data_IF_233895384622
#
_entry.id   IF_233895384622
#
_cell.length_a   1.000
_cell.length_b   1.000
_cell.length_c   1.000
_cell.angle_alpha   90.00
_cell.angle_beta   90.00
_cell.angle_gamma   90.00
#
_symmetry.space_group_name_H-M   'P 1'
#
loop_
_entity.id
_entity.type
_entity.pdbx_description
1 polymer ?
#
# COMPACT_ATOMS: atom_id res chain seq x y z
N UNK A 1 -18.50 -8.57 -21.45
CA UNK A 1 -17.61 -8.27 -19.77
C UNK A 1 -17.35 -6.78 -19.85
N UNK A 2 -18.46 -6.38 -18.73
CA UNK A 2 -17.92 -4.75 -18.24
C UNK A 2 -16.71 -4.56 -17.83
N UNK A 3 -16.00 -3.46 -18.70
CA UNK A 3 -14.71 -3.22 -17.98
C UNK A 3 -14.34 -2.25 -16.92
N UNK A 4 -15.41 -2.07 -16.51
CA UNK A 4 -15.56 -1.52 -15.14
C UNK A 4 -15.18 -2.18 -14.11
N UNK A 5 -15.40 -3.56 -13.68
CA UNK A 5 -15.29 -4.28 -13.06
C UNK A 5 -14.12 -5.31 -13.07
N UNK A 6 -13.34 -4.54 -13.69
CA UNK A 6 -11.98 -5.11 -14.23
C UNK A 6 -10.81 -4.48 -13.47
N UNK A 7 -10.94 -3.36 -13.18
CA UNK A 7 -10.14 -2.46 -12.38
C UNK A 7 -9.87 -2.59 -11.30
N UNK A 8 -8.48 -2.29 -10.47
CA UNK A 8 -8.10 -2.67 -9.47
C UNK A 8 -9.03 -1.29 -8.35
N UNK A 9 -9.88 -0.65 -8.70
CA UNK A 9 -10.55 0.17 -8.01
C UNK A 9 -9.78 0.89 -6.81
N UNK A 10 -8.99 1.20 -7.08
CA UNK A 10 -7.44 1.98 -6.02
C UNK A 10 -7.54 3.26 -6.15
N UNK A 11 -8.25 4.18 -5.10
CA UNK A 11 -6.94 5.15 -5.05
C UNK A 11 -6.59 5.33 -3.88
N UNK A 12 -4.79 6.04 -4.13
CA UNK A 12 -3.96 6.60 -3.21
C UNK A 12 -3.77 7.94 -3.08
N UNK A 13 -3.47 8.21 -1.32
CA UNK A 13 -3.73 9.50 -1.15
C UNK A 13 -2.32 9.88 -0.44
N UNK A 14 -1.51 10.42 -1.18
CA UNK A 14 -0.11 11.30 -1.01
C UNK A 14 1.14 10.02 -0.65
N UNK A 15 2.43 10.40 -1.07
CA UNK A 15 3.62 9.88 -0.76
C UNK A 15 4.23 9.98 0.27
N UNK A 16 3.84 8.64 1.30
CA UNK A 16 5.02 8.98 2.55
C UNK A 16 6.42 9.58 1.68
N UNK A 17 7.34 9.75 2.99
CA UNK A 17 8.74 10.35 2.59
C UNK A 17 10.01 8.96 2.41
N UNK A 18 9.47 8.10 2.23
CA UNK A 18 9.81 6.60 2.42
C UNK A 18 9.56 5.66 1.77
N UNK A 19 10.06 4.88 0.74
CA UNK A 19 9.72 3.76 0.28
C UNK A 19 9.09 2.85 0.74
N UNK A 20 8.47 1.54 -0.33
CA UNK A 20 7.78 0.53 0.82
C UNK A 20 9.21 -0.40 1.46
N UNK A 21 10.32 -0.53 0.62
CA UNK A 21 11.19 -0.95 1.03
C UNK A 21 11.99 -0.38 3.11
N UNK A 22 11.98 0.76 3.33
CA UNK A 22 12.57 1.33 4.42
C UNK A 22 11.65 1.13 5.28
N UNK A 23 10.14 0.75 4.93
CA UNK A 23 9.53 0.84 6.60
C UNK A 23 8.46 -0.39 6.50
N UNK A 24 9.23 -1.80 5.82
CA UNK A 24 8.52 -3.12 6.03
C UNK A 24 9.48 -3.96 5.83
N UNK A 25 9.15 -5.04 6.86
CA UNK A 25 9.72 -5.86 7.59
C UNK A 25 10.19 -7.08 6.34
N UNK A 26 11.42 -7.22 6.24
CA UNK A 26 11.92 -7.93 4.86
C UNK A 26 11.53 -9.48 4.94
N UNK A 27 11.03 -10.03 6.09
CA UNK A 27 10.67 -11.31 6.12
C UNK A 27 8.72 -11.22 5.51
N UNK A 28 8.09 -10.15 5.75
CA UNK A 28 7.00 -9.90 4.67
C UNK A 28 7.44 -10.08 3.83
N UNK A 29 8.15 -9.38 2.97
CA UNK A 29 8.65 -9.05 1.94
C UNK A 29 8.85 -10.33 0.81
N UNK A 30 9.90 -11.25 1.69
CA UNK A 30 10.06 -12.74 1.38
C UNK A 30 9.06 -13.55 0.88
N UNK A 31 7.64 -13.78 2.30
CA UNK A 31 6.42 -14.06 2.06
C UNK A 31 5.67 -13.70 0.95
N UNK A 32 5.75 -12.56 0.59
CA UNK A 32 5.09 -12.04 -0.48
C UNK A 32 5.68 -12.24 -2.06
N UNK A 33 7.08 -12.70 -1.45
CA UNK A 33 8.16 -12.82 -3.04
C UNK A 33 7.96 -11.53 -3.73
N UNK A 34 8.00 -10.37 -2.99
CA UNK A 34 8.31 -9.05 -3.27
C UNK A 34 9.80 -8.80 -3.70
N UNK A 35 9.73 -8.08 -4.77
CA UNK A 35 11.23 -7.58 -5.29
C UNK A 35 11.53 -6.67 -4.38
N UNK A 36 12.68 -6.62 -4.11
CA UNK A 36 13.28 -5.89 -2.99
C UNK A 36 13.82 -4.61 -3.83
N UNK A 37 14.17 -4.25 -5.36
CA UNK A 37 14.53 -3.81 -6.23
C UNK A 37 12.81 -2.95 -6.48
N UNK A 38 11.98 -3.27 -6.65
CA UNK A 38 10.39 -2.91 -6.47
C UNK A 38 10.08 -2.36 -5.20
N UNK A 39 10.25 -2.77 -4.26
CA UNK A 39 10.24 -2.03 -2.76
C UNK A 39 11.02 -0.86 -2.85
N UNK A 40 12.38 -1.02 -3.15
CA UNK A 40 12.99 0.55 -2.81
C UNK A 40 12.82 2.04 -3.87
N UNK A 41 12.37 1.22 -4.84
CA UNK A 41 12.13 2.38 -6.44
C UNK A 41 10.70 2.57 -6.07
N UNK A 42 9.98 2.30 -5.00
CA UNK A 42 8.23 2.79 -4.88
C UNK A 42 7.78 3.52 -3.43
N UNK A 43 7.74 4.54 -3.54
CA UNK A 43 6.99 5.10 -2.39
C UNK A 43 5.73 4.23 -1.45
N UNK A 44 6.07 4.05 -0.63
CA UNK A 44 4.94 4.02 0.55
C UNK A 44 3.87 4.78 0.46
N UNK A 45 2.45 4.80 0.04
CA UNK A 45 1.81 5.79 -0.08
C UNK A 45 1.26 5.74 1.66
N UNK A 46 0.60 7.56 1.43
CA UNK A 46 0.37 7.72 3.46
C UNK A 46 -1.15 7.03 3.63
N UNK A 47 -2.13 7.05 2.48
CA UNK A 47 -3.07 6.47 3.10
C UNK A 47 -3.75 5.71 1.10
N UNK A 48 -4.76 4.76 1.66
CA UNK A 48 -5.54 4.13 0.15
C UNK A 48 -7.13 4.16 0.25
N UNK A 49 -7.80 4.16 -0.48
CA UNK A 49 -9.11 4.01 -0.90
C UNK A 49 -9.35 3.17 -1.62
N UNK A 50 -10.04 2.09 -0.98
CA UNK A 50 -10.59 0.55 -2.04
C UNK A 50 -11.67 0.78 -2.28
N UNK A 51 -12.72 1.19 -3.34
CA UNK A 51 -13.75 1.51 -4.28
C UNK A 51 -14.55 -0.59 -4.63
N UNK A 52 -15.25 -0.66 -4.15
CA UNK A 52 -16.11 -2.15 -4.42
C UNK A 52 -16.11 -2.43 -5.98
N UNK A 53 -14.92 -3.07 -6.20
CA UNK A 53 -14.25 -3.97 -7.56
C UNK A 53 -14.15 -5.01 -7.08
N UNK A 54 -14.83 -5.94 -8.15
CA UNK A 54 -14.10 -7.57 -7.87
C UNK A 54 -12.59 -7.47 -7.85
N UNK A 55 -11.90 -6.82 -8.22
CA UNK A 55 -10.13 -6.81 -7.91
C UNK A 55 -9.97 -6.41 -6.29
N UNK A 56 -10.56 -5.11 -6.07
CA UNK A 56 -10.44 -4.79 -4.42
C UNK A 56 -10.97 -5.69 -3.60
N UNK A 57 -12.12 -6.64 -3.48
CA UNK A 57 -12.56 -7.71 -2.83
C UNK A 57 -11.51 -8.73 -2.53
N UNK A 58 -10.34 -8.87 -4.15
CA UNK A 58 -9.50 -10.30 -3.91
C UNK A 58 -8.23 -9.00 -3.19
N UNK A 59 -8.21 -7.68 -3.38
CA UNK A 59 -7.27 -7.45 -2.36
C UNK A 59 -7.37 -7.48 -1.32
N UNK A 60 -8.65 -7.37 -0.33
CA UNK A 60 -9.30 -7.42 0.66
C UNK A 60 -9.29 -8.54 1.64
N UNK A 61 -9.08 -9.37 0.65
CA UNK A 61 -9.41 -10.71 0.66
C UNK A 61 -8.01 -11.37 1.68
N UNK A 62 -6.75 -11.18 0.68
CA UNK A 62 -5.72 -11.50 0.94
C UNK A 62 -5.17 -9.93 1.93
N UNK A 63 -5.40 -9.61 2.39
CA UNK A 63 -5.34 -8.58 3.59
C UNK A 63 -5.99 -9.16 4.34
N UNK A 64 -6.87 -9.45 4.53
CA UNK A 64 -7.67 -10.18 5.81
C UNK A 64 -7.04 -11.49 5.83
N UNK A 65 -6.30 -12.23 5.56
CA UNK A 65 -5.79 -13.81 5.38
C UNK A 65 -4.43 -12.92 5.93
N UNK A 66 -3.46 -12.27 5.90
CA UNK A 66 -2.79 -11.59 6.40
C UNK A 66 -3.05 -11.10 7.56
N UNK A 67 -4.15 -10.60 8.10
CA UNK A 67 -4.22 -9.73 9.03
C UNK A 67 -4.70 -11.43 10.24
N UNK A 68 -5.61 -12.13 10.22
CA UNK A 68 -5.74 -13.30 10.92
C UNK A 68 -4.26 -13.93 11.31
N UNK A 69 -2.72 -13.96 10.68
CA UNK A 69 -2.25 -14.50 10.68
C UNK A 69 -0.62 -13.35 11.19
N UNK A 70 -0.55 -13.60 12.78
CA UNK A 70 0.38 -12.77 13.66
C UNK A 70 1.64 -12.44 13.20
N UNK A 71 2.40 -13.21 12.29
CA UNK A 71 3.38 -13.93 11.79
C UNK A 71 3.65 -13.14 10.27
N UNK A 72 2.36 -12.97 9.65
CA UNK A 72 2.37 -12.66 8.59
C UNK A 72 2.11 -10.91 8.62
N UNK A 73 1.26 -10.33 9.79
CA UNK A 73 0.96 -8.81 9.56
C UNK A 73 1.81 -8.30 10.57
N UNK A 74 2.59 -8.81 11.54
CA UNK A 74 3.78 -8.46 12.13
C UNK A 74 4.92 -9.74 12.53
N UNK A 75 5.52 -10.21 11.74
CA UNK A 75 6.95 -10.84 11.80
C UNK A 75 7.60 -10.10 12.98
N UNK A 76 8.05 -11.67 13.30
CA UNK A 76 9.21 -11.26 15.05
C UNK A 76 9.98 -10.44 14.86
N UNK A 77 10.17 -9.14 15.84
CA UNK A 77 11.09 -8.14 15.54
C UNK A 77 10.46 -7.21 15.18
N UNK A 78 8.86 -6.92 14.76
CA UNK A 78 8.48 -5.35 14.08
C UNK A 78 8.16 -5.21 15.53
N UNK A 79 8.31 -3.55 14.88
CA UNK A 79 7.80 -2.59 15.67
C UNK A 79 7.90 -0.90 15.20
N UNK A 80 6.89 -0.10 15.86
CA UNK A 80 6.74 1.05 14.73
C UNK A 80 7.80 2.45 14.50
N UNK A 81 8.20 2.23 15.57
CA UNK A 81 9.53 3.41 16.17
C UNK A 81 10.42 3.00 14.38
N UNK A 82 10.95 4.01 13.51
CA UNK A 82 11.79 4.18 12.61
C UNK A 82 13.13 4.52 13.05
N UNK A 83 14.28 4.42 12.32
CA UNK A 83 15.43 4.78 11.88
C UNK A 83 15.48 5.87 11.06
N UNK A 84 15.01 6.92 11.93
CA UNK A 84 14.67 8.31 10.93
C UNK A 84 15.97 8.71 9.89
N UNK A 85 17.81 8.45 10.24
CA UNK A 85 18.25 8.61 9.35
C UNK A 85 18.12 7.66 7.67
N UNK A 86 17.79 6.15 8.34
CA UNK A 86 17.36 5.61 7.26
C UNK A 86 16.06 5.63 6.30
N UNK A 87 15.46 6.05 7.11
CA UNK A 87 14.11 6.41 6.53
C UNK A 87 14.10 7.09 5.32
N UNK A 88 14.74 8.24 5.54
CA UNK A 88 15.02 9.00 4.81
C UNK A 88 16.22 8.64 3.37
N UNK A 89 16.68 7.81 3.45
CA UNK A 89 18.12 7.21 2.50
C UNK A 89 17.24 6.30 1.89
N UNK A 90 16.12 5.45 1.99
CA UNK A 90 15.16 4.77 1.98
C UNK A 90 16.07 3.46 2.02
N UNK A 91 16.47 3.18 2.82
CA UNK A 91 16.91 1.96 3.51
C UNK A 91 15.81 1.58 4.47
N UNK A 92 16.62 0.20 4.98
CA UNK A 92 15.49 -0.29 5.66
C UNK A 92 15.94 0.37 7.15
N UNK A 93 14.73 0.54 7.77
CA UNK A 93 15.11 1.92 8.73
C UNK A 93 14.55 1.05 9.80
N UNK A 94 14.90 -0.56 10.26
CA UNK A 94 14.42 -0.98 11.32
C UNK A 94 13.10 -1.49 11.69
N UNK A 95 12.17 -0.84 10.90
CA UNK A 95 10.58 -0.97 11.62
C UNK A 95 10.00 -1.67 10.70
N UNK A 96 8.27 -1.09 10.56
CA UNK A 96 7.43 -2.07 10.03
C UNK A 96 6.09 -1.59 10.18
N UNK A 97 5.38 -1.08 8.89
CA UNK A 97 4.64 -0.41 8.70
C UNK A 97 2.94 -1.51 8.76
N UNK A 98 3.42 -2.55 9.59
CA UNK A 98 1.84 -3.68 9.29
C UNK A 98 1.00 -3.78 8.04
N UNK A 99 -0.36 -3.35 8.48
CA UNK A 99 -1.10 -3.68 7.42
C UNK A 99 -1.05 -2.81 6.02
N UNK A 100 -0.27 -1.61 6.40
CA UNK A 100 0.09 -0.41 5.13
C UNK A 100 1.20 -1.37 4.28
N UNK A 101 2.42 -1.61 4.80
CA UNK A 101 2.80 -2.86 4.19
C UNK A 101 2.37 -3.71 3.59
N UNK A 102 1.16 -4.45 3.79
CA UNK A 102 0.79 -5.34 3.28
C UNK A 102 -0.04 -4.60 2.17
N UNK A 103 -1.00 -3.50 2.48
CA UNK A 103 -1.65 -2.71 1.16
C UNK A 103 -0.57 -2.71 0.43
N UNK A 104 0.84 -2.00 0.43
CA UNK A 104 1.15 -1.33 -0.33
C UNK A 104 2.00 -2.51 -1.43
N UNK A 105 2.13 -3.57 -0.88
CA UNK A 105 2.55 -4.89 -1.71
C UNK A 105 1.53 -5.54 -2.99
N UNK A 106 0.34 -5.23 -1.86
CA UNK A 106 -1.01 -5.63 -3.13
C UNK A 106 -1.45 -4.91 -3.95
N UNK A 107 -1.07 -3.91 -3.45
CA UNK A 107 -2.03 -2.88 -4.34
C UNK A 107 -0.83 -2.73 -5.58
N UNK A 108 0.48 -2.79 -5.59
CA UNK A 108 1.71 -2.51 -6.25
C UNK A 108 1.37 -3.75 -7.44
N UNK A 109 1.30 -4.91 -7.00
CA UNK A 109 0.68 -6.19 -7.76
C UNK A 109 -0.81 -5.75 -8.52
N UNK A 110 -1.43 -5.48 -7.48
CA UNK A 110 -2.60 -4.86 -8.53
C UNK A 110 -2.38 -3.67 -9.95
N UNK A 111 -1.70 -2.87 -9.34
CA UNK A 111 -1.28 -1.95 -10.77
C UNK A 111 -0.38 -2.37 -11.90
N UNK A 112 0.44 -2.97 -11.58
CA UNK A 112 1.02 -3.46 -13.02
C UNK A 112 0.60 -3.74 -14.15
N UNK A 113 -0.56 -4.24 -14.20
CA UNK A 113 -1.47 -4.43 -15.38
C UNK A 113 -2.35 -3.29 -15.46
N UNK A 114 -1.97 -2.26 -16.27
CA UNK A 114 -1.51 -0.68 -16.26
C UNK A 114 -2.44 -0.65 -17.26
N UNK A 115 -3.92 -0.80 -17.09
CA UNK A 115 -5.19 -0.05 -17.43
C UNK A 115 -6.30 -0.32 -16.12
N UNK A 116 -5.66 -0.34 -14.91
CA UNK A 116 -6.54 -0.78 -13.78
C UNK A 116 -6.71 0.50 -12.55
N UNK A 117 -6.05 1.50 -12.87
CA UNK A 117 -6.46 2.81 -12.31
C UNK A 117 -7.82 3.26 -12.88
N UNK A 118 -8.94 3.44 -11.33
CA UNK A 118 -9.49 4.57 -12.25
C UNK A 118 -9.14 5.46 -12.88
N UNK A 119 -8.71 5.21 -13.78
CA UNK A 119 -9.25 7.08 -14.54
C UNK A 119 -9.18 8.53 -13.74
N UNK A 120 -8.92 9.34 -13.64
CA UNK A 120 -8.91 10.61 -13.37
C UNK A 120 -10.43 11.02 -13.43
N UNK A 121 -11.93 9.80 -13.14
CA UNK A 121 -12.61 10.46 -13.36
C UNK A 121 -12.77 11.10 -12.16
N UNK A 122 -13.22 12.21 -11.62
CA UNK A 122 -13.48 12.77 -10.24
C UNK A 122 -14.44 11.59 -9.63
N UNK A 123 -13.95 11.31 -8.64
CA UNK A 123 -14.70 10.44 -7.64
C UNK A 123 -15.48 11.74 -6.85
N UNK A 124 -16.25 12.74 -7.30
CA UNK A 124 -16.55 13.44 -6.50
C UNK A 124 -15.66 14.25 -6.00
N UNK A 125 -15.89 15.64 -6.15
CA UNK A 125 -14.97 16.96 -5.29
C UNK A 125 -15.39 16.33 -3.64
N UNK A 126 -14.66 15.49 -3.32
CA UNK A 126 -14.97 15.95 -1.19
C UNK A 126 -14.17 17.32 -0.86
N UNK A 127 -14.95 17.78 -0.93
CA UNK A 127 -14.59 19.18 -0.34
C UNK A 127 -14.51 18.59 1.67
N UNK A 128 -13.26 18.71 1.94
CA UNK A 128 -12.92 18.57 3.25
C UNK A 128 -14.25 19.46 4.00
N UNK A 129 -15.41 19.03 4.60
CA UNK A 129 -15.98 19.88 5.91
C UNK A 129 -14.84 20.83 6.68
N UNK A 130 -15.41 22.05 6.40
CA UNK A 130 -15.04 23.18 7.10
C UNK A 130 -13.49 23.66 6.88
N UNK A 131 -12.90 23.19 5.30
CA UNK A 131 -11.95 23.57 4.42
C UNK A 131 -12.40 25.29 4.04
N UNK A 132 -11.42 26.02 4.86
CA UNK A 132 -11.47 27.84 4.47
C UNK A 132 -11.61 27.93 2.91
N UNK A 133 -12.00 28.75 2.40
CA UNK A 133 -11.94 28.90 0.57
C UNK A 133 -10.56 29.29 0.25
N UNK A 134 -9.83 28.95 -0.75
CA UNK A 134 -9.04 29.06 -1.37
C UNK A 134 -8.52 30.82 -1.14
#
# INVERSE_FOLDING_TARGET
MDTKFSKCGIREFGGSIHSIFAATHPEMLKRFNFSTENAKKNTMNAATLLVATRKAAKIIEKWKECAIEKDCMAPEGSHRECDIPKLYKNEYANCHRYDQSVLAILLYNCSQNSSDYLESTPLINIERLGSPPP
#
